data_IF_390565860341
#
_entry.id   IF_390565860341
#
_cell.length_a   1.000
_cell.length_b   1.000
_cell.length_c   1.000
_cell.angle_alpha   90.00
_cell.angle_beta   90.00
_cell.angle_gamma   90.00
#
_symmetry.space_group_name_H-M   'P 1'
#
loop_
_entity.id
_entity.type
_entity.pdbx_description
1 polymer ?
#
# COMPACT_ATOMS: atom_id res chain seq x y z
N UNK A 1 3.83 7.87 -1.49
CA UNK A 1 2.65 7.68 -2.24
C UNK A 1 2.00 9.04 -2.83
N UNK A 2 1.64 10.04 -1.89
CA UNK A 2 0.89 10.94 -2.15
C UNK A 2 2.04 12.42 -2.82
N UNK A 3 1.84 12.91 -3.82
CA UNK A 3 1.90 14.14 -4.16
C UNK A 3 1.06 15.66 -4.55
N UNK A 4 0.91 15.97 -3.74
CA UNK A 4 0.27 17.21 -3.48
C UNK A 4 -1.59 16.72 -3.87
N UNK A 5 -2.25 16.80 -5.29
CA UNK A 5 -3.84 16.11 -5.35
C UNK A 5 -3.30 14.82 -5.66
N UNK A 6 -2.47 14.27 -5.85
CA UNK A 6 -2.07 13.17 -7.03
C UNK A 6 -1.32 11.81 -5.85
N UNK A 7 -1.89 10.99 -6.00
CA UNK A 7 -1.99 9.65 -5.56
C UNK A 7 -1.30 8.11 -5.94
N UNK A 8 -0.49 7.36 -6.00
CA UNK A 8 -0.56 5.89 -6.04
C UNK A 8 -0.95 5.24 -5.38
N UNK A 9 -1.88 3.86 -5.62
CA UNK A 9 -2.49 3.29 -5.53
C UNK A 9 -1.81 1.41 -5.64
N UNK A 10 -2.20 0.46 -5.17
CA UNK A 10 -2.51 -1.04 -6.01
C UNK A 10 -0.56 -1.19 -5.87
N UNK A 11 -0.85 -1.52 -7.18
CA UNK A 11 0.73 -1.91 -8.01
C UNK A 11 1.59 -0.84 -8.54
N UNK A 12 0.74 -0.31 -8.71
CA UNK A 12 1.78 1.09 -8.82
C UNK A 12 2.15 2.15 -7.98
N UNK A 13 1.95 1.49 -7.07
CA UNK A 13 2.63 2.15 -5.45
C UNK A 13 3.52 1.10 -4.45
N UNK A 14 3.40 0.14 -4.70
CA UNK A 14 4.46 -1.30 -4.42
C UNK A 14 3.87 -2.55 -4.80
N UNK A 15 4.76 -3.04 -5.68
CA UNK A 15 4.62 -4.43 -5.90
C UNK A 15 5.20 -5.47 -5.18
N UNK A 16 4.39 -6.14 -4.13
CA UNK A 16 5.29 -7.36 -3.27
C UNK A 16 5.50 -8.42 -4.47
N UNK A 17 6.28 -9.25 -3.94
CA UNK A 17 6.96 -10.35 -4.47
C UNK A 17 5.58 -11.13 -4.21
N UNK A 18 5.32 -12.09 -5.76
CA UNK A 18 3.98 -12.98 -5.88
C UNK A 18 4.09 -13.96 -4.86
N UNK A 19 4.87 -14.72 -4.25
CA UNK A 19 4.67 -15.24 -3.08
C UNK A 19 4.07 -14.99 -2.15
N UNK A 20 3.84 -13.65 -1.65
CA UNK A 20 2.92 -12.64 -0.90
C UNK A 20 1.25 -13.03 -0.69
N UNK A 21 0.93 -13.42 -2.07
CA UNK A 21 -0.66 -13.46 -2.33
C UNK A 21 -1.41 -11.78 -2.04
N UNK A 22 -0.71 -10.72 -1.93
CA UNK A 22 -1.26 -9.92 -1.04
C UNK A 22 -1.59 -8.40 -2.08
N UNK A 23 -1.25 -8.49 -3.16
CA UNK A 23 -1.02 -7.59 -4.08
C UNK A 23 -3.40 -6.76 -4.22
N UNK A 24 -4.09 -7.64 -4.64
CA UNK A 24 -5.55 -7.29 -4.72
C UNK A 24 -6.01 -6.82 -3.28
N UNK A 25 -5.53 -7.56 -2.15
CA UNK A 25 -6.10 -7.47 -0.76
C UNK A 25 -4.89 -5.46 -0.59
N UNK A 26 -4.15 -5.51 -0.59
CA UNK A 26 -3.47 -4.21 -0.48
C UNK A 26 -4.13 -3.44 -1.23
N UNK A 27 -4.67 -3.74 -2.41
CA UNK A 27 -4.93 -2.48 -3.43
C UNK A 27 -6.54 -2.42 -3.29
N UNK A 28 -7.01 -3.22 -2.75
CA UNK A 28 -8.14 -3.13 -2.19
C UNK A 28 -8.55 -1.86 -0.69
N UNK A 29 -7.50 -2.40 0.40
CA UNK A 29 -6.92 -1.57 1.30
C UNK A 29 -6.68 -0.34 0.87
N UNK A 30 -5.97 0.06 0.62
CA UNK A 30 -5.59 1.01 -0.32
C UNK A 30 -6.79 1.99 -0.59
N UNK A 31 -7.44 1.34 -1.60
CA UNK A 31 -8.88 2.20 -2.08
C UNK A 31 -9.62 2.61 -1.04
N UNK A 32 -10.41 1.52 -0.07
CA UNK A 32 -11.39 1.50 0.63
C UNK A 32 -10.73 2.73 2.20
N UNK A 33 -9.67 2.79 2.40
CA UNK A 33 -9.03 3.85 3.43
C UNK A 33 -8.99 5.02 2.94
N UNK A 34 -8.59 5.20 1.57
CA UNK A 34 -8.44 6.44 0.88
C UNK A 34 -9.78 7.22 0.66
N UNK A 35 -10.75 5.88 0.21
CA UNK A 35 -12.26 7.00 0.07
C UNK A 35 -12.81 7.38 1.71
N UNK A 36 -12.29 6.47 2.63
CA UNK A 36 -12.16 7.05 4.13
C UNK A 36 -12.13 8.49 4.48
N UNK A 37 -10.52 8.05 4.17
CA UNK A 37 -10.03 10.01 3.79
C UNK A 37 -10.57 11.23 3.60
N UNK A 38 -10.56 10.70 2.04
CA UNK A 38 -11.04 11.60 1.47
C UNK A 38 -12.68 11.95 1.98
N UNK A 39 -13.30 11.04 2.46
CA UNK A 39 -14.29 12.12 2.74
C UNK A 39 -14.77 12.61 4.19
N UNK A 40 -13.51 12.19 4.86
CA UNK A 40 -13.05 12.82 6.39
C UNK A 40 -12.79 14.17 6.27
N UNK A 41 -12.22 14.29 5.58
CA UNK A 41 -11.40 15.57 5.13
C UNK A 41 -11.86 16.97 3.80
N UNK A 42 -13.05 16.23 3.45
CA UNK A 42 -13.86 17.05 2.30
C UNK A 42 -13.36 17.62 1.30
N UNK A 43 -13.10 18.49 0.65
CA UNK A 43 -12.38 19.31 -0.33
C UNK A 43 -11.08 19.53 -0.12
N UNK A 44 -10.29 19.50 1.02
CA UNK A 44 -8.81 18.84 1.48
C UNK A 44 -7.88 18.18 0.61
N UNK A 45 -8.46 17.94 -0.15
CA UNK A 45 -7.55 16.48 -0.67
C UNK A 45 -5.94 15.91 -0.50
N UNK A 46 -5.54 17.51 -0.92
CA UNK A 46 -3.94 17.16 -0.66
C UNK A 46 -3.62 17.14 1.21
N UNK A 47 -4.77 17.45 2.19
CA UNK A 47 -4.87 17.01 3.70
C UNK A 47 -4.47 15.84 3.37
N UNK A 48 -6.17 15.43 3.27
CA UNK A 48 -6.47 13.74 2.99
C UNK A 48 -5.35 12.84 2.78
N UNK A 49 -4.73 12.97 1.67
CA UNK A 49 -3.94 12.25 0.94
C UNK A 49 -2.59 12.24 1.70
N UNK A 50 -2.10 13.09 2.47
CA UNK A 50 -1.15 13.20 3.27
C UNK A 50 -1.05 12.92 4.86
N UNK A 51 -2.52 12.47 5.24
CA UNK A 51 -3.23 12.27 6.03
C UNK A 51 -2.99 10.74 5.93
N UNK A 52 -3.68 10.28 5.08
CA UNK A 52 -3.99 8.41 4.24
C UNK A 52 -2.27 7.76 4.45
N UNK A 53 -1.42 8.54 3.54
CA UNK A 53 0.01 8.06 3.09
C UNK A 53 0.73 7.48 4.25
N UNK A 54 0.77 7.68 5.47
CA UNK A 54 1.76 7.37 6.51
C UNK A 54 1.77 5.65 7.02
N UNK A 55 -0.24 5.16 6.90
CA UNK A 55 -0.23 4.00 6.92
C UNK A 55 -0.25 3.00 6.18
N UNK A 56 -0.24 3.57 4.47
CA UNK A 56 -0.30 2.63 3.35
C UNK A 56 1.24 2.41 3.29
N UNK A 57 2.21 3.48 3.40
CA UNK A 57 3.71 3.32 3.32
C UNK A 57 3.68 1.94 4.36
N UNK A 58 3.12 2.10 5.88
CA UNK A 58 4.09 0.80 6.46
C UNK A 58 3.24 -0.44 6.12
N UNK A 59 2.19 -0.73 5.58
CA UNK A 59 1.42 -1.85 4.83
C UNK A 59 2.25 -1.94 4.04
N UNK A 60 2.74 -1.33 3.03
CA UNK A 60 3.47 -1.79 1.90
C UNK A 60 5.03 -1.95 1.93
N UNK A 61 5.38 -1.73 3.02
CA UNK A 61 7.32 -2.16 3.51
C UNK A 61 6.44 -3.76 4.16
N UNK A 62 5.65 -3.61 4.86
CA UNK A 62 5.68 -5.09 6.04
C UNK A 62 5.28 -6.24 4.71
N UNK A 63 4.45 -5.75 3.41
CA UNK A 63 4.24 -7.04 2.81
C UNK A 63 5.61 -6.94 1.58
N UNK A 64 6.46 -6.17 1.70
CA UNK A 64 7.74 -6.40 0.96
C UNK A 64 8.35 -7.25 1.50
N UNK A 65 8.71 -6.76 3.28
CA UNK A 65 9.81 -7.55 4.12
C UNK A 65 8.99 -9.13 3.91
N UNK A 66 7.89 -9.48 4.36
CA UNK A 66 7.17 -10.74 4.66
C UNK A 66 7.64 -11.44 2.90
N UNK A 67 7.32 -10.71 1.50
CA UNK A 67 7.18 -11.24 0.30
C UNK A 67 9.07 -11.37 0.31
N UNK A 68 10.00 -10.91 0.87
CA UNK A 68 11.48 -11.60 0.57
C UNK A 68 11.60 -12.24 1.58
N UNK A 69 11.27 -12.41 2.68
CA UNK A 69 11.29 -13.97 3.95
C UNK A 69 10.84 -15.39 2.84
N UNK A 70 9.40 -14.79 2.52
CA UNK A 70 9.06 -15.98 1.86
C UNK A 70 9.52 -16.60 1.01
N UNK A 71 9.88 -15.58 -0.06
CA UNK A 71 10.74 -15.95 -0.87
C UNK A 71 11.69 -16.53 -1.14
N UNK A 72 12.99 -15.84 0.52
CA UNK A 72 14.44 -16.61 0.44
C UNK A 72 14.17 -18.05 1.50
N UNK A 73 12.82 -18.55 1.59
CA UNK A 73 12.43 -19.85 2.29
C UNK A 73 12.54 -20.82 1.23
N UNK A 74 11.40 -20.30 0.30
CA UNK A 74 10.92 -21.56 -0.75
C UNK A 74 12.04 -21.50 -2.04
N UNK A 75 12.69 -20.48 -1.94
CA UNK A 75 13.88 -20.68 -3.20
C UNK A 75 15.61 -21.08 -2.69
N UNK A 76 15.92 -21.17 -1.40
CA UNK A 76 17.01 -21.55 -0.91
C UNK A 76 17.23 -22.25 0.42
N UNK A 77 15.65 -22.65 0.61
CA UNK A 77 15.85 -23.97 1.75
C UNK A 77 15.21 -25.17 1.39
N UNK A 78 16.37 -25.90 0.74
CA UNK A 78 16.38 -26.85 0.88
C UNK A 78 17.30 -27.73 1.92
#
# INVERSE_FOLDING_TARGET
MAFGRTCLVGDAAFVPRPHTAASTAKAVTNATTLAESLGSHGDEVAAALKAWEPAQLRLGRRLEEHGRALGDGSQFGG
#
